data_IF_388240515145
#
_entry.id   IF_388240515145
#
_cell.length_a   1.000
_cell.length_b   1.000
_cell.length_c   1.000
_cell.angle_alpha   90.00
_cell.angle_beta   90.00
_cell.angle_gamma   90.00
#
_symmetry.space_group_name_H-M   'P 1'
#
loop_
_entity.id
_entity.type
_entity.pdbx_description
1 polymer ?
#
# COMPACT_ATOMS: atom_id res chain seq x y z
N UNK A 1 -13.88 20.65 -3.60
CA UNK A 1 -13.51 19.44 -4.05
C UNK A 1 -12.06 19.70 -4.76
N UNK A 2 -11.33 18.83 -4.08
CA UNK A 2 -10.00 18.56 -3.62
C UNK A 2 -9.71 16.71 -3.31
N UNK A 3 -10.90 16.23 -2.84
CA UNK A 3 -11.22 15.23 -2.05
C UNK A 3 -9.94 13.97 -2.69
N UNK A 4 -9.34 14.12 -3.75
CA UNK A 4 -8.68 12.52 -4.41
C UNK A 4 -6.99 13.21 -4.21
N UNK A 5 -6.74 13.74 -5.26
CA UNK A 5 -5.35 13.95 -4.48
C UNK A 5 -4.64 14.92 -3.44
N UNK A 6 -5.40 15.28 -2.24
CA UNK A 6 -5.26 15.56 -1.40
C UNK A 6 -5.01 14.60 -0.35
N UNK A 7 -5.67 13.60 -0.51
CA UNK A 7 -5.95 12.35 0.20
C UNK A 7 -5.02 11.61 -0.18
N UNK A 8 -4.30 11.68 -1.48
CA UNK A 8 -3.63 10.26 -1.91
C UNK A 8 -2.24 11.08 -1.40
N UNK A 9 -2.26 12.36 -1.44
CA UNK A 9 -0.81 13.19 -0.92
C UNK A 9 -0.43 13.13 0.46
N UNK A 10 -1.74 13.60 1.24
CA UNK A 10 -1.62 12.96 2.95
C UNK A 10 -1.07 11.15 3.15
N UNK A 11 -1.75 10.61 2.46
CA UNK A 11 -1.29 9.13 2.10
C UNK A 11 -0.24 8.58 2.38
N UNK A 12 0.60 9.19 0.72
CA UNK A 12 1.84 9.41 0.62
C UNK A 12 2.95 9.57 1.72
N UNK A 13 2.45 10.67 2.33
CA UNK A 13 3.36 11.49 3.24
C UNK A 13 3.42 10.89 4.50
N UNK A 14 2.65 10.29 4.87
CA UNK A 14 2.45 9.23 6.37
C UNK A 14 3.31 8.04 5.68
N UNK A 15 3.24 7.41 4.60
CA UNK A 15 3.43 6.15 4.07
C UNK A 15 5.22 6.17 4.26
N UNK A 16 5.55 7.43 3.43
CA UNK A 16 6.80 7.92 3.34
C UNK A 16 8.09 8.06 4.71
N UNK A 17 7.09 8.91 5.72
CA UNK A 17 7.57 9.22 7.32
C UNK A 17 7.59 7.54 7.66
N UNK A 18 6.76 6.38 7.76
CA UNK A 18 6.61 4.96 8.34
C UNK A 18 7.62 4.05 7.92
N UNK A 19 7.71 4.18 6.17
CA UNK A 19 8.38 3.25 5.45
C UNK A 19 9.89 3.78 5.23
N UNK A 20 10.99 3.55 5.84
CA UNK A 20 12.15 3.74 5.69
C UNK A 20 13.22 3.25 4.50
N UNK A 21 12.73 1.68 4.11
CA UNK A 21 13.10 0.96 2.99
C UNK A 21 12.46 0.72 1.33
N UNK A 22 13.03 1.22 0.77
CA UNK A 22 12.28 0.58 -0.49
C UNK A 22 12.85 -0.61 -0.80
N UNK A 23 11.81 -1.53 -0.82
CA UNK A 23 11.30 -2.51 -1.75
C UNK A 23 12.03 -3.38 -2.75
N UNK A 24 11.72 -4.63 -2.82
CA UNK A 24 11.78 -6.14 -3.88
C UNK A 24 13.07 -5.74 -4.22
N UNK A 25 13.99 -6.23 -3.75
CA UNK A 25 15.83 -6.59 -4.38
C UNK A 25 15.69 -7.07 -5.42
N UNK A 26 14.76 -7.37 -5.73
CA UNK A 26 14.76 -8.30 -7.66
C UNK A 26 13.10 -7.92 -7.72
N UNK A 27 12.96 -7.66 -9.29
CA UNK A 27 12.13 -7.69 -9.84
C UNK A 27 12.25 -7.69 -11.60
N UNK A 28 11.47 -8.38 -12.05
CA UNK A 28 11.86 -9.12 -13.52
C UNK A 28 12.10 -7.96 -14.86
N UNK A 29 10.96 -7.18 -14.37
CA UNK A 29 10.94 -5.78 -15.09
C UNK A 29 11.04 -4.88 -14.22
N UNK A 30 11.55 -3.25 -14.84
CA UNK A 30 11.59 -1.78 -14.02
C UNK A 30 10.24 -1.47 -14.15
N UNK A 31 10.01 -1.48 -12.35
CA UNK A 31 8.52 -0.45 -12.22
C UNK A 31 8.35 0.37 -12.35
N UNK A 32 7.24 0.90 -13.69
CA UNK A 32 6.63 2.28 -13.44
C UNK A 32 6.48 3.32 -12.19
N UNK A 33 5.79 2.98 -11.32
CA UNK A 33 5.71 3.47 -10.02
C UNK A 33 5.92 2.71 -8.67
N UNK A 34 6.57 3.25 -7.76
CA UNK A 34 7.27 3.06 -6.60
C UNK A 34 6.04 1.95 -5.88
N UNK A 35 6.32 1.04 -4.92
CA UNK A 35 5.46 0.41 -4.14
C UNK A 35 4.80 1.25 -3.06
N UNK A 36 5.44 2.14 -2.86
CA UNK A 36 4.84 3.29 -1.78
C UNK A 36 3.96 4.23 -2.36
N UNK A 37 3.97 4.62 -3.87
CA UNK A 37 2.86 5.41 -4.67
C UNK A 37 1.64 4.20 -4.31
N UNK A 38 2.30 3.20 -5.19
CA UNK A 38 0.94 2.35 -5.79
C UNK A 38 0.23 2.14 -4.13
N UNK A 39 1.21 1.93 -3.19
CA UNK A 39 0.35 1.55 -1.61
C UNK A 39 -0.96 2.41 -1.47
N UNK A 40 -0.14 3.70 -1.90
CA UNK A 40 -0.95 5.41 -1.30
C UNK A 40 -2.06 5.28 -2.08
N UNK A 41 -2.08 4.70 -3.62
CA UNK A 41 -2.56 5.09 -4.48
C UNK A 41 -4.34 4.25 -3.94
N UNK A 42 -3.85 2.67 -3.79
CA UNK A 42 -4.81 1.83 -3.67
C UNK A 42 -5.37 1.99 -2.13
N UNK A 43 -4.82 2.62 -1.12
CA UNK A 43 -5.38 3.36 0.35
C UNK A 43 -6.33 3.93 -0.51
N UNK A 44 -6.03 5.23 -0.70
CA UNK A 44 -6.53 6.45 -1.20
C UNK A 44 -8.10 5.29 -1.67
N UNK A 45 -7.97 4.71 -2.94
CA UNK A 45 -8.96 4.51 -3.57
C UNK A 45 -10.08 3.73 -2.79
N UNK A 46 -9.60 2.20 -1.97
CA UNK A 46 -10.52 1.76 -0.65
C UNK A 46 -11.11 3.35 0.48
N UNK A 47 -10.38 4.16 0.51
CA UNK A 47 -10.96 5.02 1.56
C UNK A 47 -12.22 6.00 1.00
N UNK A 48 -12.38 6.08 -0.30
CA UNK A 48 -13.00 7.12 -1.28
C UNK A 48 -14.02 6.66 -1.22
N UNK A 49 -14.36 4.84 -1.61
CA UNK A 49 -15.13 4.03 -1.90
C UNK A 49 -15.91 3.51 -0.56
N UNK A 50 -15.21 3.42 0.70
CA UNK A 50 -15.91 3.36 1.90
C UNK A 50 -15.98 4.75 2.75
N UNK A 51 -16.32 5.68 2.36
CA UNK A 51 -16.49 7.11 3.18
C UNK A 51 -18.16 7.10 2.90
N UNK A 52 -18.66 6.55 2.24
CA UNK A 52 -19.90 6.22 2.18
C UNK A 52 -20.36 5.20 2.90
N UNK A 53 -20.41 4.10 3.23
CA UNK A 53 -20.91 3.02 4.07
C UNK A 53 -20.00 2.73 5.38
N UNK A 54 -19.98 3.84 6.25
CA UNK A 54 -19.61 3.87 7.59
C UNK A 54 -19.57 2.50 8.64
N UNK A 55 -20.97 1.58 7.96
CA UNK A 55 -21.11 0.65 8.92
C UNK A 55 -20.27 -0.74 8.83
N UNK A 56 -19.22 -0.18 7.86
CA UNK A 56 -18.26 -1.70 7.66
C UNK A 56 -16.88 -1.66 8.13
N UNK A 57 -16.38 -0.92 9.04
CA UNK A 57 -15.26 0.23 9.25
C UNK A 57 -14.53 -1.36 10.09
N UNK A 58 -14.99 -2.86 10.38
CA UNK A 58 -14.51 -3.34 10.83
C UNK A 58 -13.90 -4.30 9.88
N UNK A 59 -14.78 -4.78 8.36
CA UNK A 59 -14.22 -5.47 7.42
C UNK A 59 -13.44 -4.63 6.65
N UNK A 60 -13.18 -3.49 6.96
CA UNK A 60 -12.11 -2.69 6.21
C UNK A 60 -10.82 -2.89 7.09
N UNK A 61 -10.47 -2.75 8.23
CA UNK A 61 -9.35 -2.99 8.83
C UNK A 61 -8.83 -4.56 8.46
N UNK A 62 -9.66 -5.36 8.55
CA UNK A 62 -9.02 -7.15 8.22
C UNK A 62 -8.77 -6.86 6.99
N UNK A 63 -9.16 -6.31 5.76
CA UNK A 63 -8.63 -6.01 4.57
C UNK A 63 -7.47 -5.71 4.40
N UNK A 64 -7.60 -4.28 4.95
CA UNK A 64 -6.21 -3.55 4.89
C UNK A 64 -4.68 -4.39 5.72
N UNK A 65 -5.06 -5.14 6.52
CA UNK A 65 -4.20 -6.02 7.39
C UNK A 65 -3.78 -7.24 6.50
N UNK A 66 -4.97 -7.82 5.76
CA UNK A 66 -4.94 -9.15 5.13
C UNK A 66 -3.78 -8.66 3.92
N UNK A 67 -4.09 -7.65 3.22
CA UNK A 67 -3.09 -6.86 2.35
C UNK A 67 -1.84 -6.62 2.58
N UNK A 68 -1.95 -5.89 3.82
CA UNK A 68 0.00 -5.50 4.05
C UNK A 68 0.45 -7.09 4.39
N UNK A 69 -0.34 -7.91 5.33
CA UNK A 69 0.62 -9.21 5.31
C UNK A 69 0.47 -9.89 4.10
N UNK A 70 0.14 -10.09 3.39
CA UNK A 70 0.13 -10.60 2.13
C UNK A 70 1.51 -10.11 1.27
N UNK A 71 1.37 -9.33 1.11
CA UNK A 71 2.78 -7.89 0.40
C UNK A 71 4.33 -8.14 1.33
N UNK A 72 3.78 -8.55 2.84
CA UNK A 72 5.29 -8.73 3.34
C UNK A 72 5.65 -10.33 3.63
N UNK A 73 4.77 -11.06 3.34
CA UNK A 73 5.09 -12.66 2.81
C UNK A 73 5.47 -12.63 1.82
N UNK A 74 4.59 -12.12 0.60
CA UNK A 74 5.30 -12.00 -0.71
C UNK A 74 7.06 -11.60 -1.08
N UNK A 75 7.03 -10.26 0.02
CA UNK A 75 8.07 -9.39 0.27
C UNK A 75 9.56 -10.55 0.74
N UNK A 76 9.13 -11.55 1.93
CA UNK A 76 9.73 -12.15 2.45
C UNK A 76 10.26 -13.35 1.43
N UNK A 77 9.37 -14.25 0.82
CA UNK A 77 9.94 -15.03 0.34
C UNK A 77 10.64 -14.70 -1.19
N UNK A 78 10.37 -13.41 -1.73
CA UNK A 78 11.31 -13.12 -2.42
C UNK A 78 12.94 -12.88 -2.22
N UNK A 79 13.05 -12.36 -1.15
CA UNK A 79 14.15 -12.23 -0.24
C UNK A 79 14.77 -13.61 -0.34
N UNK A 80 13.86 -14.31 0.22
CA UNK A 80 14.27 -15.73 0.61
C UNK A 80 15.01 -16.57 -0.56
N UNK A 81 14.46 -16.47 -1.61
CA UNK A 81 14.65 -17.31 -3.20
C UNK A 81 15.83 -16.49 -3.68
N UNK A 82 15.89 -15.38 -3.55
CA UNK A 82 16.95 -14.57 -4.61
C UNK A 82 17.74 -13.62 -3.76
N UNK A 83 18.17 -13.91 -2.68
CA UNK A 83 19.26 -13.50 -2.37
C UNK A 83 20.48 -14.27 -1.60
N UNK A 84 20.84 -15.16 -3.07
CA UNK A 84 21.88 -15.60 -2.46
C UNK A 84 22.93 -15.49 -3.81
#
# INVERSE_FOLDING_TARGET
MNDLNSNYERILEVLRKTSKEQLLTYQRRKPKMSDLELNSLNLTAEFVIRRNYSKYFDGFKTRVFSKITSLTTIKYINKFIFNH
#
